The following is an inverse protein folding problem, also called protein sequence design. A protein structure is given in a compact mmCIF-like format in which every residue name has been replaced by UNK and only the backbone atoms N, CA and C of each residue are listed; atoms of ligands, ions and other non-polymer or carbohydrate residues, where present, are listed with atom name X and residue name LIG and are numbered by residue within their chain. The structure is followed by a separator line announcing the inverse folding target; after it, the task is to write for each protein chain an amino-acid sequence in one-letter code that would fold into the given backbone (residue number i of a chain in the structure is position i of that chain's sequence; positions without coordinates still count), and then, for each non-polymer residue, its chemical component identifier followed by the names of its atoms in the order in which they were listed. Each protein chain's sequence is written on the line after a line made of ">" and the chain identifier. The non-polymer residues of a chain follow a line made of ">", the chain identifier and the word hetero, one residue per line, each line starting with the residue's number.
data_IF_769998647153
#
_entry.id   IF_769998647153
#
_cell.length_a   1.000
_cell.length_b   1.000
_cell.length_c   1.000
_cell.angle_alpha   90.00
_cell.angle_beta   90.00
_cell.angle_gamma   90.00
#
_symmetry.space_group_name_H-M   'P 1'
#
loop_
_entity.id
_entity.type
_entity.pdbx_description
1 polymer ?
#
# COMPACT_ATOMS: atom_id res chain seq x y z
N UNK A 1 73.53 3.91 34.22
CA UNK A 1 73.63 3.47 33.96
C UNK A 1 72.71 2.19 35.30
N UNK A 2 71.95 1.62 34.99
CA UNK A 2 71.52 -0.04 36.44
C UNK A 2 71.84 0.65 37.19
N UNK A 3 70.78 0.08 38.13
CA UNK A 3 69.49 -0.70 38.12
C UNK A 3 68.33 -1.52 39.59
N UNK A 4 67.02 -1.62 39.23
CA UNK A 4 66.55 -2.34 40.66
C UNK A 4 66.02 -2.05 41.60
N UNK A 5 65.27 -2.48 41.97
CA UNK A 5 64.26 -3.45 42.23
C UNK A 5 62.79 -2.98 42.97
N UNK A 6 61.73 -4.55 42.82
CA UNK A 6 60.39 -4.37 42.88
C UNK A 6 60.31 -4.67 44.53
N UNK A 7 59.16 -4.61 45.42
CA UNK A 7 58.90 -5.16 46.69
C UNK A 7 57.27 -4.14 47.13
N UNK A 8 56.34 -4.86 47.21
CA UNK A 8 55.85 -6.14 47.68
C UNK A 8 53.93 -5.70 47.59
N UNK A 9 53.42 -6.95 47.51
CA UNK A 9 51.82 -6.99 48.15
C UNK A 9 51.41 -7.78 49.60
N UNK A 10 50.75 -7.07 50.34
CA UNK A 10 49.87 -7.91 50.90
C UNK A 10 48.15 -6.94 50.78
N UNK A 11 46.95 -8.33 50.25
CA UNK A 11 46.68 -9.30 51.51
C UNK A 11 44.98 -8.73 51.82
N UNK A 12 44.47 -9.85 51.66
CA UNK A 12 42.78 -9.98 52.31
C UNK A 12 42.30 -9.41 53.23
N UNK A 13 40.89 -8.78 53.26
CA UNK A 13 39.74 -9.52 53.61
C UNK A 13 38.24 -8.39 53.89
N UNK A 14 37.37 -9.20 53.40
CA UNK A 14 36.42 -8.81 53.66
C UNK A 14 35.19 -8.43 54.56
N UNK A 15 34.19 -7.61 54.58
CA UNK A 15 33.23 -7.54 55.58
C UNK A 15 33.47 -5.50 56.20
N UNK A 16 32.17 -4.90 56.45
CA UNK A 16 30.92 -5.27 56.35
C UNK A 16 30.11 -3.75 56.45
N UNK A 17 28.82 -3.94 56.02
CA UNK A 17 27.60 -2.66 56.88
C UNK A 17 27.58 -1.18 56.14
N UNK A 18 26.74 -1.55 55.22
CA UNK A 18 25.29 -0.42 55.18
C UNK A 18 25.93 0.94 55.76
N UNK A 19 25.46 1.81 54.43
CA UNK A 19 24.95 3.31 54.49
C UNK A 19 24.28 3.57 53.81
N UNK A 20 23.00 4.43 53.83
CA UNK A 20 22.09 4.54 53.18
C UNK A 20 22.55 5.73 52.22
N UNK A 21 22.43 5.50 50.94
CA UNK A 21 22.80 6.91 49.68
C UNK A 21 21.33 6.18 49.28
N UNK A 22 20.33 6.75 49.63
CA UNK A 22 19.40 7.71 49.60
C UNK A 22 19.46 8.64 48.09
N UNK A 23 19.92 9.05 47.02
CA UNK A 23 20.30 10.01 46.56
C UNK A 23 18.44 10.80 46.21
N UNK A 24 18.28 11.70 47.12
CA UNK A 24 16.95 12.55 47.44
C UNK A 24 16.67 13.26 46.52
N UNK A 25 16.82 12.92 44.99
CA UNK A 25 16.34 14.36 43.68
C UNK A 25 15.47 15.01 44.28
N UNK A 26 15.72 16.14 44.68
CA UNK A 26 14.42 17.26 45.57
C UNK A 26 14.07 18.17 44.25
N UNK A 27 13.21 17.36 43.23
CA UNK A 27 12.22 18.00 42.38
C UNK A 27 11.45 18.58 43.01
N UNK A 28 11.04 19.62 42.63
CA UNK A 28 9.55 20.34 43.47
C UNK A 28 8.53 19.46 42.64
N UNK A 29 7.58 19.24 43.69
CA UNK A 29 6.38 18.47 43.62
C UNK A 29 5.66 19.26 42.56
N UNK A 30 5.34 18.99 41.58
CA UNK A 30 4.21 19.40 40.70
C UNK A 30 3.27 19.35 41.05
N UNK A 31 2.02 20.90 41.24
CA UNK A 31 0.95 21.03 41.92
C UNK A 31 -0.41 20.04 41.69
N UNK A 32 -0.08 18.86 40.78
CA UNK A 32 -1.00 18.23 39.98
C UNK A 32 -0.80 16.59 39.72
N UNK A 33 0.96 16.19 40.66
CA UNK A 33 0.44 14.86 40.80
C UNK A 33 0.50 13.88 39.99
N UNK A 34 0.41 14.16 37.96
CA UNK A 34 0.02 13.11 37.38
C UNK A 34 1.57 12.65 37.03
N UNK A 35 1.58 11.71 36.79
CA UNK A 35 3.27 11.29 36.46
C UNK A 35 3.68 12.12 34.48
N UNK A 36 4.91 12.25 34.55
CA UNK A 36 5.20 12.37 33.17
C UNK A 36 5.42 11.69 32.19
N UNK A 37 3.93 11.78 31.25
CA UNK A 37 3.80 10.95 30.25
C UNK A 37 5.07 11.28 29.17
N UNK A 38 5.78 11.09 29.34
CA UNK A 38 7.12 11.45 28.45
C UNK A 38 6.53 11.29 27.15
N UNK A 39 6.24 12.37 26.00
CA UNK A 39 6.12 12.32 24.97
C UNK A 39 7.48 12.60 24.27
N UNK A 40 8.01 11.36 23.67
CA UNK A 40 9.66 11.31 23.29
C UNK A 40 10.27 11.57 22.05
N UNK A 41 9.47 13.41 21.57
CA UNK A 41 10.33 13.91 20.55
C UNK A 41 9.88 15.05 20.70
N UNK A 42 10.84 15.73 21.49
CA UNK A 42 10.74 17.40 21.34
C UNK A 42 11.62 17.80 19.99
N UNK A 43 11.95 16.86 18.81
CA UNK A 43 12.22 18.22 17.64
C UNK A 43 11.36 18.60 16.93
N UNK A 44 10.32 18.82 17.03
CA UNK A 44 9.41 19.54 16.09
C UNK A 44 9.21 20.64 16.23
N UNK A 45 9.23 21.73 15.39
CA UNK A 45 9.11 23.36 15.27
C UNK A 45 7.54 23.42 15.87
N UNK A 46 7.41 24.50 16.30
CA UNK A 46 5.72 24.86 17.13
C UNK A 46 4.51 25.31 15.69
N UNK A 47 4.93 24.74 14.73
CA UNK A 47 4.25 25.49 13.72
C UNK A 47 3.90 23.65 12.95
N UNK A 48 4.29 22.77 13.30
CA UNK A 48 4.11 21.31 12.93
C UNK A 48 2.30 20.82 13.25
N UNK A 49 1.54 20.98 11.95
CA UNK A 49 0.27 20.58 11.74
C UNK A 49 0.75 19.22 12.05
N UNK A 50 0.16 18.29 13.11
CA UNK A 50 0.29 16.97 12.88
C UNK A 50 -0.98 16.29 12.30
N UNK A 51 -0.55 15.84 11.36
CA UNK A 51 -1.60 15.26 9.92
C UNK A 51 -2.75 14.60 11.43
N UNK A 52 -3.45 14.12 11.13
CA UNK A 52 -4.35 13.47 11.40
C UNK A 52 -4.11 12.08 11.11
N UNK A 53 -2.77 10.83 11.73
CA UNK A 53 -2.91 9.54 11.36
C UNK A 53 -4.47 8.72 11.66
N UNK A 54 -4.31 8.50 11.02
CA UNK A 54 -5.54 7.42 11.51
C UNK A 54 -5.59 6.53 12.45
N UNK A 55 -6.53 6.95 13.98
CA UNK A 55 -6.15 6.49 15.22
C UNK A 55 -5.61 4.83 15.65
N UNK A 56 -5.43 4.28 14.94
CA UNK A 56 -5.24 2.82 15.34
C UNK A 56 -4.29 2.33 13.82
N UNK A 57 -2.72 2.45 13.60
CA UNK A 57 -2.06 1.36 12.67
C UNK A 57 -2.40 -0.02 12.63
N UNK A 58 -2.72 -0.79 13.81
CA UNK A 58 -2.64 -1.53 13.88
C UNK A 58 -4.14 -2.26 13.86
N UNK A 59 -4.86 -2.04 13.13
CA UNK A 59 -6.35 -2.17 13.13
C UNK A 59 -6.63 -3.31 12.28
N UNK A 60 -6.79 -4.70 13.07
CA UNK A 60 -6.59 -5.91 12.15
C UNK A 60 -7.99 -5.74 11.50
N UNK A 61 -7.43 -6.08 10.14
CA UNK A 61 -8.35 -6.13 9.04
C UNK A 61 -9.20 -7.29 8.97
N UNK A 62 -10.44 -7.05 9.09
CA UNK A 62 -11.47 -8.18 8.67
C UNK A 62 -11.44 -9.33 8.45
N UNK A 63 -11.84 -10.65 8.63
CA UNK A 63 -11.32 -11.68 7.67
C UNK A 63 -12.08 -11.44 6.75
N UNK A 64 -13.69 -11.00 6.51
CA UNK A 64 -14.51 -10.42 5.54
C UNK A 64 -13.34 -10.19 4.33
N UNK A 65 -12.33 -8.55 5.14
CA UNK A 65 -11.81 -7.81 4.16
C UNK A 65 -10.52 -8.60 2.97
N UNK A 66 -10.05 -9.36 4.49
CA UNK A 66 -9.00 -10.40 4.05
C UNK A 66 -9.26 -11.16 2.81
N UNK A 67 -10.43 -11.65 3.21
CA UNK A 67 -10.91 -13.06 1.87
C UNK A 67 -11.69 -12.49 0.33
N UNK A 68 -11.82 -11.09 0.35
CA UNK A 68 -12.81 -10.49 -0.73
C UNK A 68 -11.88 -10.98 -2.06
N UNK A 69 -10.38 -11.23 -1.45
CA UNK A 69 -9.24 -11.06 -2.70
C UNK A 69 -9.07 -12.44 -3.19
N UNK A 70 -9.39 -13.41 -2.60
CA UNK A 70 -9.26 -14.57 -3.14
C UNK A 70 -11.09 -15.36 -3.93
N UNK A 71 -12.11 -14.69 -3.12
CA UNK A 71 -13.19 -14.61 -3.62
C UNK A 71 -13.38 -13.96 -5.37
N UNK A 72 -13.05 -13.06 -5.01
CA UNK A 72 -13.04 -11.95 -5.95
C UNK A 72 -11.39 -11.70 -7.02
N UNK A 73 -11.01 -13.06 -7.80
CA UNK A 73 -9.17 -12.48 -7.25
C UNK A 73 -8.75 -11.40 -8.60
N UNK A 74 -9.62 -11.67 -9.99
CA UNK A 74 -9.83 -11.08 -10.82
C UNK A 74 -10.19 -9.23 -11.06
N UNK A 75 -9.50 -8.20 -11.10
CA UNK A 75 -9.78 -6.81 -10.79
C UNK A 75 -9.46 -6.58 -12.36
N UNK A 76 -10.67 -5.66 -12.65
CA UNK A 76 -10.28 -5.07 -14.39
C UNK A 76 -9.81 -3.38 -14.13
N UNK A 77 -8.33 -2.89 -14.59
CA UNK A 77 -7.77 -1.64 -14.42
C UNK A 77 -8.26 -1.04 -15.33
N UNK A 78 -8.56 -0.20 -16.16
CA UNK A 78 -8.83 0.55 -17.11
C UNK A 78 -8.22 2.30 -17.21
N UNK A 79 -7.17 2.16 -18.14
CA UNK A 79 -6.54 3.66 -18.01
C UNK A 79 -6.66 4.18 -19.44
N UNK A 80 -7.42 5.47 -19.04
CA UNK A 80 -7.23 6.27 -20.44
C UNK A 80 -6.65 7.45 -20.16
N UNK A 81 -6.02 8.35 -21.27
CA UNK A 81 -5.06 9.01 -21.32
C UNK A 81 -5.50 9.71 -22.32
N UNK A 82 -4.74 11.09 -22.96
CA UNK A 82 -5.01 11.79 -23.77
C UNK A 82 -4.54 11.18 -25.26
N UNK A 83 -3.91 10.22 -25.36
CA UNK A 83 -3.08 10.15 -26.09
C UNK A 83 -3.33 8.29 -26.73
N UNK A 84 -3.28 7.29 -26.12
CA UNK A 84 -3.41 6.21 -25.36
C UNK A 84 -4.63 5.93 -24.69
N UNK A 85 -5.12 4.00 -24.90
CA UNK A 85 -6.27 3.51 -23.89
C UNK A 85 -4.96 2.14 -23.78
N UNK A 86 -5.44 1.94 -22.24
CA UNK A 86 -5.32 0.38 -21.73
C UNK A 86 -5.87 0.18 -20.78
N UNK A 87 -6.24 -1.48 -21.20
CA UNK A 87 -6.55 -2.03 -20.28
C UNK A 87 -6.01 -3.26 -19.54
N UNK A 88 -6.02 -3.35 -18.33
CA UNK A 88 -5.38 -4.84 -17.79
C UNK A 88 -6.61 -5.94 -17.27
N UNK A 89 -6.19 -6.77 -17.09
CA UNK A 89 -6.55 -7.95 -15.81
C UNK A 89 -5.96 -8.12 -14.88
N UNK A 90 -5.70 -8.03 -13.40
CA UNK A 90 -4.62 -8.35 -12.55
C UNK A 90 -5.49 -9.13 -11.39
N UNK A 91 -4.32 -10.20 -11.34
CA UNK A 91 -5.25 -11.11 -10.13
C UNK A 91 -4.21 -10.25 -8.69
N UNK A 92 -4.90 -10.18 -7.66
CA UNK A 92 -5.01 -9.34 -6.56
C UNK A 92 -4.37 -10.63 -5.91
N UNK A 93 -3.98 -11.18 -5.56
CA UNK A 93 -3.35 -11.98 -4.71
C UNK A 93 -2.20 -12.12 -4.89
N UNK A 94 -1.71 -12.45 -6.21
CA UNK A 94 -0.36 -12.68 -6.94
C UNK A 94 0.39 -11.69 -7.59
N UNK A 95 -0.63 -10.28 -7.56
CA UNK A 95 -0.13 -9.07 -8.51
C UNK A 95 0.39 -9.17 -9.80
N UNK A 96 -0.22 -10.66 -10.34
CA UNK A 96 0.07 -10.65 -11.55
C UNK A 96 -1.43 -9.98 -12.74
N UNK A 97 -0.22 -9.55 -14.01
CA UNK A 97 -1.05 -9.29 -14.77
C UNK A 97 -1.40 -10.41 -15.91
N UNK A 98 -2.57 -10.62 -15.57
CA UNK A 98 -2.67 -11.98 -16.45
C UNK A 98 -3.16 -11.51 -17.94
N UNK A 99 -4.07 -10.56 -18.49
CA UNK A 99 -3.75 -10.13 -19.73
C UNK A 99 -3.94 -8.67 -19.92
N UNK A 100 -3.59 -7.78 -20.81
CA UNK A 100 -2.98 -6.36 -20.96
C UNK A 100 -3.57 -6.27 -22.61
N UNK A 101 -4.43 -5.33 -22.82
CA UNK A 101 -4.85 -4.64 -24.13
C UNK A 101 -4.35 -3.16 -24.33
N UNK A 102 -4.03 -2.74 -25.04
CA UNK A 102 -3.42 -1.11 -25.06
C UNK A 102 -3.34 -0.78 -26.53
N UNK A 103 -3.82 0.38 -27.00
CA UNK A 103 -3.36 0.95 -28.52
C UNK A 103 -1.57 1.42 -28.83
N UNK A 104 -1.28 1.02 -28.06
CA UNK A 104 0.51 0.86 -27.78
C UNK A 104 0.97 -0.50 -28.48
N UNK A 105 0.16 -1.40 -28.26
CA UNK A 105 1.03 -2.59 -28.90
C UNK A 105 0.72 -2.42 -30.14
N UNK A 106 1.73 -3.04 -30.70
CA UNK A 106 2.09 -3.37 -31.97
C UNK A 106 1.35 -3.91 -32.93
N UNK A 107 0.87 -4.56 -33.01
CA UNK A 107 -0.58 -4.94 -33.15
C UNK A 107 -1.74 -4.08 -33.44
N UNK A 108 -1.93 -3.98 -32.33
CA UNK A 108 -3.19 -2.57 -32.59
C UNK A 108 -3.24 -1.09 -33.04
N UNK A 109 -1.82 -0.75 -32.85
CA UNK A 109 -1.17 0.16 -33.79
C UNK A 109 -1.56 -0.05 -35.45
N UNK A 110 -0.59 -1.06 -35.75
CA UNK A 110 -1.44 -1.17 -36.74
C UNK A 110 -2.42 -0.63 -37.71
N UNK A 111 -3.36 -1.56 -36.82
CA UNK A 111 -5.11 -1.61 -37.46
C UNK A 111 -5.86 -0.32 -37.14
N UNK A 112 -5.52 0.51 -35.96
CA UNK A 112 -6.47 1.13 -35.35
C UNK A 112 -5.84 3.23 -35.69
N UNK A 113 -7.06 3.07 -37.03
CA UNK A 113 -6.65 4.81 -37.41
C UNK A 113 -6.72 5.94 -36.11
N UNK A 114 -7.21 5.58 -35.25
CA UNK A 114 -7.18 6.64 -33.91
C UNK A 114 -6.96 5.93 -32.62
N UNK A 115 -6.42 6.29 -31.60
CA UNK A 115 -6.02 5.45 -30.40
C UNK A 115 -6.53 5.82 -28.92
N UNK A 116 -7.71 6.67 -29.26
CA UNK A 116 -8.13 7.34 -28.23
C UNK A 116 -9.71 7.24 -28.20
N UNK A 117 -9.95 7.08 -29.44
CA UNK A 117 -11.85 7.48 -29.60
C UNK A 117 -12.49 6.14 -28.86
N UNK A 118 -14.01 6.26 -29.70
CA UNK A 118 -14.57 5.45 -28.82
C UNK A 118 -14.40 3.90 -29.44
N UNK A 119 -14.45 3.97 -30.90
CA UNK A 119 -14.30 2.56 -31.53
C UNK A 119 -12.78 1.74 -31.43
N UNK A 120 -12.00 3.01 -30.73
CA UNK A 120 -10.96 2.43 -30.19
C UNK A 120 -11.04 1.29 -29.00
N UNK A 121 -11.74 2.02 -28.05
CA UNK A 121 -12.05 1.98 -26.71
C UNK A 121 -12.96 0.18 -26.97
N UNK A 122 -14.04 0.35 -27.97
CA UNK A 122 -14.39 -1.08 -27.89
C UNK A 122 -13.34 -1.97 -28.66
N UNK A 123 -12.44 -2.08 -29.42
CA UNK A 123 -11.77 -2.52 -30.21
C UNK A 123 -10.88 -3.18 -29.13
N UNK A 124 -10.25 -2.68 -27.92
CA UNK A 124 -9.42 -2.90 -27.02
C UNK A 124 -10.20 -3.90 -25.79
N UNK A 125 -11.76 -3.73 -25.75
CA UNK A 125 -12.27 -4.55 -24.93
C UNK A 125 -12.51 -5.52 -25.21
N UNK A 126 -12.38 -6.04 -26.84
CA UNK A 126 -12.17 -7.04 -28.11
C UNK A 126 -10.94 -7.89 -27.41
N UNK A 127 -10.12 -7.15 -27.52
CA UNK A 127 -8.70 -7.64 -27.77
C UNK A 127 -8.21 -8.22 -26.53
N UNK A 128 -8.68 -7.26 -25.51
CA UNK A 128 -8.82 -7.66 -23.81
C UNK A 128 -9.62 -9.32 -23.61
N UNK A 129 -10.85 -9.16 -23.83
CA UNK A 129 -11.69 -10.36 -23.90
C UNK A 129 -10.66 -11.59 -24.31
N UNK A 130 -10.15 -11.20 -25.69
CA UNK A 130 -9.95 -12.50 -26.35
C UNK A 130 -8.79 -13.30 -25.69
N UNK A 131 -8.02 -12.23 -25.47
CA UNK A 131 -6.53 -12.69 -24.15
C UNK A 131 -6.74 -13.13 -22.88
N UNK A 132 -8.06 -12.83 -22.50
CA UNK A 132 -8.38 -13.39 -20.92
C UNK A 132 -8.99 -14.17 -20.90
N UNK A 133 -10.08 -14.90 -22.41
CA UNK A 133 -10.12 -16.77 -22.90
C UNK A 133 -9.39 -17.04 -22.78
N UNK A 134 -8.20 -16.91 -23.06
CA UNK A 134 -7.03 -17.53 -23.75
C UNK A 134 -6.35 -18.19 -22.11
N UNK A 135 -6.57 -17.37 -21.11
CA UNK A 135 -5.98 -17.33 -19.85
C UNK A 135 -7.24 -18.10 -19.47
N UNK A 136 -7.65 -18.65 -19.72
CA UNK A 136 -9.49 -19.10 -18.42
C UNK A 136 -9.94 -17.70 -17.40
N UNK A 137 -10.11 -16.82 -17.96
CA UNK A 137 -10.48 -15.59 -17.01
C UNK A 137 -11.87 -14.94 -17.66
N UNK A 138 -12.70 -15.80 -16.81
CA UNK A 138 -14.07 -14.92 -17.72
C UNK A 138 -14.91 -14.38 -16.40
N UNK A 139 -14.84 -14.14 -14.81
CA UNK A 139 -15.19 -12.94 -14.66
C UNK A 139 -13.99 -11.62 -13.77
N UNK A 140 -14.92 -10.25 -13.67
CA UNK A 140 -13.65 -9.42 -13.26
C UNK A 140 -14.60 -8.45 -12.38
N UNK A 141 -13.87 -7.72 -11.51
CA UNK A 141 -14.52 -7.02 -10.89
C UNK A 141 -13.69 -5.32 -11.18
N UNK A 142 -14.97 -4.84 -11.61
CA UNK A 142 -13.99 -2.92 -12.09
C UNK A 142 -14.23 -2.32 -10.93
N UNK A 143 -13.35 -1.66 -10.28
CA UNK A 143 -13.55 -0.26 -8.92
C UNK A 143 -12.99 0.45 -9.83
N UNK A 144 -13.94 1.30 -9.93
CA UNK A 144 -13.66 3.14 -10.38
C UNK A 144 -12.55 3.78 -9.72
N UNK A 145 -11.71 4.86 -10.27
CA UNK A 145 -11.26 5.29 -9.43
C UNK A 145 -11.49 6.32 -8.97
N UNK A 146 -10.93 7.32 -7.74
CA UNK A 146 -11.69 8.63 -7.37
C UNK A 146 -12.76 9.54 -8.51
N UNK A 147 -11.11 9.91 -9.22
CA UNK A 147 -11.57 10.47 -10.46
C UNK A 147 -12.28 10.09 -11.24
N UNK A 148 -12.70 8.89 -11.56
CA UNK A 148 -13.13 7.92 -12.97
C UNK A 148 -14.85 7.79 -12.87
N UNK A 149 -15.15 9.17 -13.69
CA UNK A 149 -16.85 8.58 -13.47
C UNK A 149 -17.29 7.15 -14.50
N UNK A 150 -17.92 6.46 -14.26
CA UNK A 150 -18.70 5.26 -15.22
C UNK A 150 -19.07 5.78 -16.14
N UNK A 151 -18.24 6.76 -17.16
CA UNK A 151 -19.08 6.88 -18.11
C UNK A 151 -18.42 7.18 -19.36
N UNK A 152 -19.03 7.35 -20.71
CA UNK A 152 -18.11 7.38 -22.27
C UNK A 152 -17.11 6.51 -22.37
N UNK A 153 -15.97 6.66 -22.55
CA UNK A 153 -15.30 5.65 -22.75
C UNK A 153 -14.80 4.50 -22.04
N UNK A 154 -15.12 4.41 -20.78
CA UNK A 154 -14.89 3.87 -19.48
C UNK A 154 -16.00 2.54 -19.96
N UNK A 155 -17.38 3.05 -19.98
CA UNK A 155 -18.33 2.46 -20.67
C UNK A 155 -18.41 1.77 -21.71
N UNK A 156 -18.02 2.16 -22.59
CA UNK A 156 -17.35 1.65 -23.94
C UNK A 156 -16.27 0.19 -23.53
N UNK A 157 -15.65 0.30 -23.38
CA UNK A 157 -14.71 -0.87 -22.60
C UNK A 157 -15.19 -1.96 -22.04
N UNK A 158 -15.92 -1.69 -21.13
CA UNK A 158 -16.70 -2.46 -20.09
C UNK A 158 -17.68 -3.28 -20.96
N UNK A 159 -18.75 -2.23 -21.78
CA UNK A 159 -19.72 -2.99 -22.30
C UNK A 159 -19.14 -4.14 -23.50
N UNK A 160 -17.81 -3.61 -24.05
CA UNK A 160 -17.58 -4.46 -25.03
C UNK A 160 -16.60 -5.69 -24.36
N UNK A 161 -16.56 -5.71 -23.07
CA UNK A 161 -15.92 -7.33 -22.51
C UNK A 161 -16.93 -7.96 -22.48
N UNK A 162 -18.23 -7.08 -21.68
CA UNK A 162 -19.90 -7.41 -21.24
C UNK A 162 -19.88 -8.69 -22.79
N UNK A 163 -20.41 -7.76 -24.17
CA UNK A 163 -20.69 -8.25 -24.89
C UNK A 163 -19.88 -9.56 -25.53
N UNK A 164 -18.62 -9.77 -25.61
CA UNK A 164 -17.73 -10.87 -25.56
C UNK A 164 -17.87 -11.74 -24.71
N UNK A 165 -18.18 -11.37 -23.63
CA UNK A 165 -18.96 -13.03 -22.41
C UNK A 165 -17.69 -12.74 -21.50
N UNK A 166 -17.43 -11.76 -20.66
CA UNK A 166 -16.34 -11.91 -19.75
C UNK A 166 -18.00 -11.16 -18.27
N UNK A 167 -17.79 -11.81 -17.64
CA UNK A 167 -18.86 -11.12 -16.49
C UNK A 167 -18.13 -10.13 -15.71
N UNK A 168 -18.46 -9.33 -15.76
CA UNK A 168 -17.84 -7.68 -15.16
C UNK A 168 -19.02 -6.87 -13.83
N UNK A 169 -18.10 -7.23 -12.40
CA UNK A 169 -19.28 -7.11 -11.43
C UNK A 169 -18.27 -5.30 -11.35
N UNK A 170 -19.36 -4.42 -11.12
CA UNK A 170 -19.12 -3.22 -11.50
C UNK A 170 -19.64 -2.86 -9.61
N UNK A 171 -18.58 -1.97 -9.26
CA UNK A 171 -18.98 -1.60 -7.90
C UNK A 171 -18.93 0.28 -8.36
N UNK A 172 -20.16 0.73 -8.12
CA UNK A 172 -20.41 1.83 -8.09
C UNK A 172 -20.35 2.53 -6.24
N UNK A 173 -19.77 3.18 -6.04
CA UNK A 173 -20.15 4.05 -4.65
C UNK A 173 -20.95 5.79 -4.83
#
# INVERSE_FOLDING_TARGET
>A
MEVTEQSLRPFLFQTNCAFHNGQTVLAPRSFFGVEDYVDDDTSRPYTYQKEKKSKNPDKHVSFKQRTVAYMEPFTLDVFISKRFVSASLTHRVTCKQVAVAGTNSKDVKAVLRSRCDIPACMSIGRILSERAKEADVYTASYAPRDQDKFEGKIRAVVQSLIDNGIDVKIYLD
#
